data_IF_874079347148
#
_entry.id   IF_874079347148
#
_cell.length_a   1.000
_cell.length_b   1.000
_cell.length_c   1.000
_cell.angle_alpha   90.00
_cell.angle_beta   90.00
_cell.angle_gamma   90.00
#
_symmetry.space_group_name_H-M   'P 1'
#
loop_
_entity.id
_entity.type
_entity.pdbx_description
1 polymer ?
#
# COMPACT_ATOMS: atom_id res chain seq x y z
N UNK A 1 -3.76 6.93 -15.00
CA UNK A 1 -2.64 6.68 -14.29
C UNK A 1 -2.19 6.51 -12.97
N UNK A 2 -0.77 5.63 -12.84
CA UNK A 2 -0.41 4.77 -11.14
C UNK A 2 -0.49 5.48 -10.41
N UNK A 3 -1.27 4.77 -9.54
CA UNK A 3 -1.02 5.82 -7.88
C UNK A 3 -0.04 5.90 -7.26
N UNK A 4 1.16 5.11 -7.74
CA UNK A 4 2.83 5.62 -7.58
C UNK A 4 3.05 7.04 -8.34
N UNK A 5 2.30 7.40 -8.91
CA UNK A 5 2.92 8.76 -9.67
C UNK A 5 1.82 9.76 -9.93
N UNK A 6 0.83 9.34 -9.34
CA UNK A 6 -0.29 10.57 -8.42
C UNK A 6 0.52 11.88 -7.27
N UNK A 7 0.95 12.86 -8.23
CA UNK A 7 1.43 13.89 -6.85
C UNK A 7 0.58 14.25 -5.83
N UNK A 8 -0.93 14.79 -6.03
CA UNK A 8 -1.50 14.95 -5.23
C UNK A 8 -1.73 14.01 -4.23
N UNK A 9 -1.67 12.57 -4.68
CA UNK A 9 -1.73 11.47 -3.64
C UNK A 9 -0.40 11.44 -2.58
N UNK A 10 1.11 11.92 -3.14
CA UNK A 10 1.93 11.67 -2.73
C UNK A 10 1.96 13.29 -1.59
N UNK A 11 1.21 14.09 -1.96
CA UNK A 11 1.17 15.61 -1.21
C UNK A 11 0.31 15.01 0.10
N UNK A 12 -0.86 14.41 0.30
CA UNK A 12 -1.77 14.14 0.64
C UNK A 12 -1.38 13.29 1.56
N UNK A 13 -0.52 12.04 0.97
CA UNK A 13 0.35 10.81 1.88
C UNK A 13 1.35 11.54 2.90
N UNK A 14 2.28 12.77 2.80
CA UNK A 14 3.08 13.58 3.33
C UNK A 14 2.36 13.97 5.04
N UNK A 15 1.45 14.92 4.30
CA UNK A 15 0.83 15.66 5.36
C UNK A 15 -0.11 14.38 6.34
N UNK A 16 -0.91 13.18 5.96
CA UNK A 16 -1.39 12.65 6.86
C UNK A 16 -0.29 11.49 7.42
N UNK A 17 0.59 11.07 7.01
CA UNK A 17 1.86 10.16 7.12
C UNK A 17 3.12 10.41 7.85
N UNK A 18 3.67 11.54 6.80
CA UNK A 18 5.05 12.17 7.02
C UNK A 18 5.72 11.22 5.62
N UNK A 19 4.99 10.64 5.12
CA UNK A 19 6.01 9.92 4.18
C UNK A 19 4.91 9.66 2.85
N UNK A 20 5.65 10.08 1.62
CA UNK A 20 5.25 10.39 0.53
C UNK A 20 4.49 8.97 -0.05
N UNK A 21 4.59 7.73 0.00
CA UNK A 21 3.90 6.74 -0.53
C UNK A 21 2.95 5.89 0.62
N UNK A 22 2.54 6.10 1.52
CA UNK A 22 1.81 5.11 2.54
C UNK A 22 0.59 4.88 2.31
N UNK A 23 -0.22 5.94 1.79
CA UNK A 23 -1.48 6.31 1.25
C UNK A 23 -1.52 5.27 -0.14
N UNK A 24 -0.84 5.82 -1.02
CA UNK A 24 -0.80 4.26 -2.22
C UNK A 24 -0.37 3.66 -2.27
N UNK A 25 0.41 2.94 -1.06
CA UNK A 25 0.75 1.52 -0.79
C UNK A 25 -1.03 0.90 0.15
N UNK A 26 -1.36 1.85 0.91
CA UNK A 26 -2.45 1.73 1.79
C UNK A 26 -3.58 1.30 0.14
N UNK A 27 -4.05 1.95 -0.53
CA UNK A 27 -5.05 1.84 -1.69
C UNK A 27 -4.82 0.42 -2.59
N UNK A 28 -3.83 0.80 -2.63
CA UNK A 28 -3.10 -0.78 -3.60
C UNK A 28 -3.54 -1.64 -2.94
N UNK A 29 -3.47 -2.46 -1.64
CA UNK A 29 -3.38 -3.11 -0.58
C UNK A 29 -5.22 -2.85 -0.19
N UNK A 30 -5.54 -2.21 -0.09
CA UNK A 30 -7.19 -2.24 0.34
C UNK A 30 -8.24 -2.42 -1.56
N UNK A 31 -7.46 -1.81 -2.57
CA UNK A 31 -8.31 -2.66 -4.22
C UNK A 31 -8.08 -3.85 -4.49
N UNK A 32 -6.61 -4.50 -4.28
CA UNK A 32 -6.32 -5.89 -4.18
C UNK A 32 -6.89 -6.99 -3.87
N UNK A 33 -6.74 -8.20 -3.56
CA UNK A 33 -6.99 -9.05 -2.87
C UNK A 33 -6.61 -9.13 -1.62
N UNK A 34 -7.28 -10.11 -0.80
CA UNK A 34 -6.98 -10.26 0.88
C UNK A 34 -5.16 -10.50 0.97
N UNK A 35 -4.91 -11.19 -0.09
CA UNK A 35 -3.34 -11.81 0.34
C UNK A 35 -2.93 -10.92 -0.89
N UNK A 36 -1.32 -10.69 -0.93
CA UNK A 36 -0.52 -9.87 -1.96
C UNK A 36 1.07 -10.89 -1.71
N UNK A 37 2.07 -10.56 -2.35
CA UNK A 37 3.48 -10.19 -2.63
C UNK A 37 3.61 -9.10 -2.83
N UNK A 38 5.04 -8.38 -2.19
CA UNK A 38 5.82 -7.39 -1.91
C UNK A 38 5.95 -6.42 -3.67
N UNK A 39 6.47 -7.71 -4.41
CA UNK A 39 7.07 -7.20 -5.81
C UNK A 39 5.79 -7.29 -6.81
N UNK A 40 4.89 -7.94 -6.07
CA UNK A 40 3.64 -7.46 -7.51
C UNK A 40 2.82 -6.81 -6.82
N UNK A 41 2.73 -6.24 -5.46
CA UNK A 41 2.37 -4.97 -4.99
C UNK A 41 3.24 -3.28 -5.75
N UNK A 42 4.24 -3.46 -5.78
CA UNK A 42 4.72 -2.23 -6.43
C UNK A 42 4.97 -3.18 -7.57
N UNK A 43 4.65 -3.60 -8.70
CA UNK A 43 4.88 -3.65 -10.29
C UNK A 43 3.08 -3.10 -10.43
N UNK A 44 2.29 -3.51 -9.26
CA UNK A 44 0.92 -3.13 -9.46
C UNK A 44 0.67 -1.46 -9.79
N UNK A 45 1.41 -0.91 -8.58
CA UNK A 45 1.20 0.50 -8.00
C UNK A 45 2.48 1.58 -9.07
N UNK A 46 3.57 0.53 -10.00
CA UNK A 46 3.99 1.56 -10.64
C UNK A 46 5.25 2.17 -9.90
N UNK A 47 6.07 1.24 -8.58
CA UNK A 47 7.22 1.66 -8.48
C UNK A 47 8.52 0.93 -8.68
N UNK A 48 9.03 1.82 -9.35
CA UNK A 48 10.77 1.24 -10.00
C UNK A 48 11.39 0.41 -8.66
N UNK A 49 11.22 0.88 -7.72
CA UNK A 49 11.89 0.21 -6.63
C UNK A 49 11.58 -0.47 -4.99
N UNK A 50 11.89 -1.12 -5.20
CA UNK A 50 10.82 -1.96 -3.51
C UNK A 50 11.12 -1.07 -2.54
N UNK A 51 12.28 -0.82 -2.50
CA UNK A 51 12.69 0.39 -0.67
C UNK A 51 11.69 1.17 -0.61
N UNK A 52 10.86 1.99 -1.82
CA UNK A 52 9.84 2.53 -1.52
C UNK A 52 8.56 2.75 -0.64
N UNK A 53 8.70 1.13 -1.03
CA UNK A 53 7.51 0.26 0.12
C UNK A 53 7.35 -0.45 0.99
N UNK A 54 9.26 -0.35 1.10
CA UNK A 54 9.44 -1.54 2.17
C UNK A 54 8.93 -0.67 3.90
N UNK A 55 9.28 0.81 4.30
CA UNK A 55 8.94 1.27 5.30
C UNK A 55 7.23 1.45 5.46
N UNK A 56 6.67 1.78 4.47
CA UNK A 56 5.29 1.27 4.50
C UNK A 56 4.59 0.08 5.10
N UNK A 57 5.77 -0.84 4.61
CA UNK A 57 4.81 -2.27 4.52
C UNK A 57 5.13 -2.70 6.01
N UNK A 58 6.34 -2.12 6.86
CA UNK A 58 7.34 -2.68 8.10
C UNK A 58 5.83 -2.38 9.05
N UNK A 59 5.62 -0.85 8.87
CA UNK A 59 4.86 -0.17 9.84
C UNK A 59 3.33 -0.58 9.42
N UNK A 60 2.59 -0.88 8.34
CA UNK A 60 1.66 -1.55 8.83
C UNK A 60 1.56 -3.11 9.30
N UNK A 61 2.90 -3.70 8.89
CA UNK A 61 3.03 -5.38 9.58
C UNK A 61 3.15 -4.46 11.56
N UNK A 62 3.48 -3.63 11.75
CA UNK A 62 3.86 -3.66 12.75
C UNK A 62 2.75 -2.82 13.81
N UNK A 63 1.61 -2.20 13.15
CA UNK A 63 0.40 -1.59 13.37
C UNK A 63 -0.74 -3.24 13.61
N UNK A 64 -0.57 -4.15 13.26
CA UNK A 64 -0.97 -5.25 12.53
C UNK A 64 -2.25 -5.19 12.01
N UNK A 65 -1.84 -3.79 10.52
CA UNK A 65 -2.89 -4.01 9.59
C UNK A 65 -2.67 -5.34 8.69
N UNK A 66 -1.68 -5.48 8.66
CA UNK A 66 -1.08 -6.69 7.35
C UNK A 66 -0.56 -7.57 8.63
N UNK A 67 -0.44 -9.00 8.06
CA UNK A 67 0.30 -10.30 8.56
C UNK A 67 0.65 -10.70 7.59
N UNK A 68 2.39 -10.79 7.82
CA UNK A 68 3.17 -11.83 7.24
C UNK A 68 3.19 -13.26 7.59
N UNK A 69 2.64 -14.04 6.31
CA UNK A 69 2.49 -15.37 6.09
C UNK A 69 3.63 -16.27 6.23
N UNK A 70 3.29 -17.31 6.81
CA UNK A 70 4.94 -18.08 6.54
C UNK A 70 5.24 -18.25 4.85
N UNK A 71 6.43 -18.61 4.63
CA UNK A 71 7.37 -18.34 3.38
C UNK A 71 6.52 -19.86 2.53
N UNK A 72 6.28 -19.41 1.14
CA UNK A 72 5.86 -20.72 0.53
C UNK A 72 6.89 -21.07 -0.60
N UNK A 73 7.70 -21.44 -1.11
CA UNK A 73 8.59 -21.94 -1.97
C UNK A 73 9.31 -20.65 -2.22
N UNK A 74 9.94 -20.03 -0.98
CA UNK A 74 11.03 -18.95 -0.52
C UNK A 74 9.95 -17.48 -0.85
N UNK A 75 9.14 -17.06 -1.35
CA UNK A 75 7.81 -16.44 -1.63
C UNK A 75 7.36 -15.71 -0.27
N UNK A 76 7.51 -14.51 0.12
CA UNK A 76 7.27 -13.95 1.42
C UNK A 76 5.78 -13.22 1.12
N UNK A 77 4.63 -13.77 1.47
CA UNK A 77 3.30 -12.84 1.19
C UNK A 77 2.35 -12.23 2.31
N UNK A 78 1.86 -11.39 2.46
CA UNK A 78 0.59 -10.87 3.48
C UNK A 78 -0.52 -11.30 3.20
N UNK A 79 -1.27 -10.75 4.34
CA UNK A 79 -2.59 -11.29 4.29
C UNK A 79 -2.66 -10.00 5.15
N UNK A 80 -4.09 -9.08 4.28
CA UNK A 80 -4.76 -7.92 4.68
C UNK A 80 -6.03 -8.31 5.98
N UNK A 81 -5.68 -7.75 6.88
CA UNK A 81 -6.66 -7.85 8.53
C UNK A 81 -7.43 -6.71 8.34
N UNK A 82 -8.82 -6.94 8.65
CA UNK A 82 -9.62 -6.84 8.71
C UNK A 82 -9.72 -5.26 9.60
N UNK A 83 -10.18 -4.16 8.87
CA UNK A 83 -9.31 -2.40 9.61
C UNK A 83 -10.16 -1.46 8.91
N UNK A 84 -11.03 -0.32 9.46
CA UNK A 84 -11.94 0.45 8.73
C UNK A 84 -10.68 1.43 8.06
N UNK A 85 -9.39 1.48 8.37
CA UNK A 85 -8.11 1.88 7.91
C UNK A 85 -8.17 1.97 6.13
N UNK A 86 -8.58 0.71 5.74
CA UNK A 86 -8.91 0.29 3.98
C UNK A 86 -10.03 1.06 3.42
N UNK A 87 -10.90 1.30 4.37
CA UNK A 87 -12.51 1.82 3.71
C UNK A 87 -11.86 3.60 3.84
N UNK A 88 -11.05 4.02 5.07
CA UNK A 88 -10.82 5.33 4.95
C UNK A 88 -9.68 5.63 4.09
N UNK A 89 -8.61 4.69 3.55
CA UNK A 89 -7.71 4.79 2.64
C UNK A 89 -8.40 5.01 1.08
N UNK A 90 -8.98 4.12 0.64
CA UNK A 90 -9.92 4.29 -0.32
C UNK A 90 -10.90 5.56 -0.37
N UNK A 91 -11.46 6.29 0.82
CA UNK A 91 -12.19 7.07 0.32
C UNK A 91 -11.36 8.26 0.41
N UNK A 92 -10.25 8.67 1.11
CA UNK A 92 -9.34 9.18 0.27
C UNK A 92 -8.77 9.69 -1.10
N UNK A 93 -8.26 8.35 -1.15
CA UNK A 93 -8.61 8.20 -3.07
C UNK A 93 -8.87 8.70 -4.00
N UNK A 94 -10.59 8.42 -3.23
CA UNK A 94 -11.70 8.84 -4.18
C UNK A 94 -11.84 10.02 -4.72
N UNK A 95 -10.79 11.07 -3.95
CA UNK A 95 -10.99 12.71 -4.46
C UNK A 95 -9.75 12.86 -4.87
N UNK A 96 -9.12 11.67 -5.77
CA UNK A 96 -8.00 12.12 -6.43
C UNK A 96 -8.35 11.16 -7.57
N UNK A 97 -9.34 11.01 -8.23
CA UNK A 97 -9.61 10.16 -9.85
C UNK A 97 -8.42 10.13 -10.84
N UNK A 98 -7.96 8.72 -11.12
CA UNK A 98 -7.07 8.57 -12.25
C UNK A 98 -8.11 8.71 -13.20
N UNK A 99 -7.62 9.99 -14.06
CA UNK A 99 -7.69 10.21 -15.49
C UNK A 99 -6.25 9.45 -16.36
#
# INVERSE_FOLDING_TARGET
MSLAESNELRELSRVLFGQAHRLSVMVGIARGGREFALSKLADELGFENLSSIQDPIRDLEAAELITRMPKVANKVRFRRNKSYAWTWAKELASRYPEE
#
